data_IF_058666014589
#
_entry.id   IF_058666014589
#
_cell.length_a   1.000
_cell.length_b   1.000
_cell.length_c   1.000
_cell.angle_alpha   90.00
_cell.angle_beta   90.00
_cell.angle_gamma   90.00
#
_symmetry.space_group_name_H-M   'P 1'
#
loop_
_entity.id
_entity.type
_entity.pdbx_description
1 polymer ?
#
# COMPACT_ATOMS: atom_id res chain seq x y z
N UNK A 1 13.98 23.65 -4.20
CA UNK A 1 13.46 22.60 -3.83
C UNK A 1 13.41 22.47 -2.55
N UNK A 2 12.12 22.08 -2.15
CA UNK A 2 11.36 22.45 -1.02
C UNK A 2 11.23 21.17 -0.20
N UNK A 3 12.32 20.81 0.29
CA UNK A 3 12.44 19.74 2.06
C UNK A 3 11.65 20.02 2.86
N UNK A 4 10.29 18.85 2.54
CA UNK A 4 9.14 18.94 3.66
C UNK A 4 9.93 17.96 4.76
N UNK A 5 9.74 18.58 5.75
CA UNK A 5 10.01 17.31 7.29
C UNK A 5 8.62 16.41 7.39
N UNK A 6 8.92 15.39 7.55
CA UNK A 6 8.05 14.31 7.65
C UNK A 6 8.05 13.91 8.99
N UNK A 7 7.95 14.62 9.74
CA UNK A 7 8.05 14.64 10.96
C UNK A 7 6.37 15.53 11.31
N UNK A 8 5.62 14.80 11.47
CA UNK A 8 4.08 14.97 11.80
C UNK A 8 3.02 14.46 10.85
N UNK A 9 3.23 13.61 9.76
CA UNK A 9 1.75 13.45 8.96
C UNK A 9 2.68 11.57 8.74
N UNK A 10 2.46 10.82 10.14
CA UNK A 10 2.92 9.50 9.93
C UNK A 10 2.01 8.50 8.54
N UNK A 11 2.65 8.85 7.48
CA UNK A 11 2.17 8.07 6.51
C UNK A 11 2.99 6.47 6.63
N UNK A 12 2.47 5.67 7.18
CA UNK A 12 3.39 3.99 7.16
C UNK A 12 3.51 2.87 6.20
N UNK A 13 3.78 3.86 5.16
CA UNK A 13 3.81 3.40 3.61
C UNK A 13 2.61 2.84 3.26
N UNK A 14 2.76 2.10 1.98
CA UNK A 14 1.29 1.28 1.10
C UNK A 14 0.80 0.14 1.97
N UNK A 15 -0.45 0.02 1.40
CA UNK A 15 -0.69 -1.42 2.06
C UNK A 15 -0.89 -2.37 0.69
N UNK A 16 -0.40 -2.15 -0.65
CA UNK A 16 0.20 -2.70 -1.88
C UNK A 16 0.93 -1.44 -2.83
N UNK A 17 1.65 -2.48 -4.08
CA UNK A 17 1.84 -0.98 -5.21
C UNK A 17 0.93 -1.64 -6.19
N UNK A 18 1.06 -1.47 -6.80
CA UNK A 18 -0.01 -1.22 -7.82
C UNK A 18 0.97 -0.98 -9.07
N UNK A 19 0.85 -1.99 -10.34
CA UNK A 19 1.19 -1.33 -11.45
C UNK A 19 0.17 -2.38 -13.15
N UNK A 20 0.10 -1.57 -13.62
CA UNK A 20 -0.69 -1.68 -14.80
C UNK A 20 -0.25 -2.99 -15.71
N UNK A 21 -0.88 -3.86 -15.85
CA UNK A 21 -0.14 -4.94 -16.88
C UNK A 21 -0.82 -5.73 -17.14
N UNK A 22 -0.75 -6.75 -18.58
CA UNK A 22 -1.58 -7.61 -18.95
C UNK A 22 -2.84 -6.98 -18.95
N UNK A 23 -3.45 -6.19 -19.55
CA UNK A 23 -4.45 -5.66 -19.17
C UNK A 23 -5.04 -4.77 -17.93
N UNK A 24 -4.32 -5.42 -17.11
CA UNK A 24 -5.30 -4.78 -15.35
C UNK A 24 -4.39 -4.15 -14.80
N UNK A 25 -5.03 -3.65 -13.98
CA UNK A 25 -4.21 -3.10 -12.96
C UNK A 25 -3.87 -4.11 -11.53
N UNK A 26 -2.67 -4.65 -11.40
CA UNK A 26 -2.58 -5.45 -10.40
C UNK A 26 -1.91 -5.27 -9.34
N UNK A 27 -2.21 -5.59 -8.26
CA UNK A 27 -1.57 -5.49 -7.10
C UNK A 27 -0.17 -6.13 -6.91
N UNK A 28 0.79 -5.45 -6.05
CA UNK A 28 2.36 -6.29 -5.47
C UNK A 28 2.20 -6.07 -4.23
N UNK A 29 2.91 -7.56 -3.57
CA UNK A 29 3.33 -6.95 -2.27
C UNK A 29 4.57 -5.81 -1.90
N UNK A 30 3.82 -5.11 -0.51
CA UNK A 30 4.23 -3.54 0.10
C UNK A 30 5.43 -3.54 0.43
N UNK A 31 6.37 -4.34 0.42
CA UNK A 31 7.51 -4.72 1.75
C UNK A 31 8.67 -4.42 0.02
N UNK A 32 8.45 -4.32 -0.77
CA UNK A 32 9.52 -3.93 -1.66
C UNK A 32 8.87 -3.02 -2.87
N UNK A 33 9.30 -1.53 -3.54
CA UNK A 33 8.97 -0.98 -4.45
C UNK A 33 9.13 -1.59 -5.73
N UNK A 34 7.61 -1.73 -7.09
CA UNK A 34 7.90 -2.18 -7.34
C UNK A 34 9.20 -1.22 -8.90
N UNK A 35 9.90 -1.41 -9.43
CA UNK A 35 10.79 -1.53 -10.97
C UNK A 35 10.76 -1.64 -12.33
N UNK A 36 10.49 -0.68 -13.09
CA UNK A 36 10.32 -1.54 -14.39
C UNK A 36 11.01 -2.67 -15.05
N UNK A 37 10.91 -3.59 -15.36
CA UNK A 37 11.35 -4.26 -15.89
C UNK A 37 11.66 -5.67 -15.21
N UNK A 38 11.49 -5.55 -13.67
CA UNK A 38 11.29 -6.51 -12.65
C UNK A 38 10.36 -7.86 -12.91
N UNK A 39 10.46 -8.93 -12.64
CA UNK A 39 9.57 -10.03 -12.64
C UNK A 39 9.20 -9.84 -11.46
N UNK A 40 8.01 -10.17 -10.60
CA UNK A 40 7.12 -10.05 -9.42
C UNK A 40 5.65 -11.06 -9.88
N UNK A 41 5.32 -11.71 -8.63
CA UNK A 41 3.91 -12.15 -8.15
C UNK A 41 3.20 -11.18 -8.24
N UNK A 42 2.31 -11.36 -8.78
CA UNK A 42 0.69 -10.44 -8.27
C UNK A 42 0.16 -10.88 -6.98
N UNK A 43 -0.54 -10.28 -6.33
CA UNK A 43 -1.33 -11.06 -5.21
C UNK A 43 -2.60 -11.59 -5.89
N UNK A 44 -2.77 -12.19 -7.42
CA UNK A 44 -3.85 -12.68 -7.75
C UNK A 44 -2.93 -13.84 -8.13
N UNK A 45 -1.66 -14.27 -7.92
CA UNK A 45 -1.03 -15.39 -8.03
C UNK A 45 -0.09 -15.41 -9.60
N UNK A 46 -0.28 -14.33 -10.80
CA UNK A 46 0.34 -14.39 -11.46
C UNK A 46 2.00 -13.85 -11.49
N UNK A 47 2.53 -14.64 -12.07
CA UNK A 47 4.22 -13.71 -12.56
C UNK A 47 3.88 -13.10 -13.56
N UNK A 48 4.28 -11.39 -13.56
CA UNK A 48 4.44 -10.67 -14.32
C UNK A 48 5.58 -9.78 -14.76
N UNK A 49 5.96 -9.50 -15.76
CA UNK A 49 7.10 -8.45 -15.71
C UNK A 49 6.55 -6.98 -15.90
N UNK A 50 7.14 -6.02 -15.16
CA UNK A 50 6.28 -4.47 -14.77
C UNK A 50 7.33 -3.74 -15.61
N UNK A 51 6.07 -3.15 -15.98
CA UNK A 51 6.26 -2.02 -16.94
C UNK A 51 6.22 -0.47 -16.62
N UNK A 52 6.63 0.30 -17.32
CA UNK A 52 6.83 1.97 -16.81
C UNK A 52 5.33 2.17 -17.33
N UNK A 53 4.65 2.27 -16.44
CA UNK A 53 3.31 2.55 -17.42
C UNK A 53 3.15 4.09 -17.52
N UNK A 54 2.36 4.14 -19.07
CA UNK A 54 1.86 5.68 -19.49
C UNK A 54 0.60 5.93 -18.24
N UNK A 55 0.33 7.37 -18.70
CA UNK A 55 -1.02 7.93 -17.88
C UNK A 55 -2.19 7.08 -18.19
N UNK A 56 -2.54 6.61 -19.53
CA UNK A 56 -3.38 5.82 -20.20
C UNK A 56 -3.50 4.08 -19.64
N UNK A 57 -2.33 3.88 -19.31
CA UNK A 57 -2.09 2.54 -19.20
C UNK A 57 -2.98 2.26 -17.21
N UNK A 58 -2.71 2.98 -16.61
CA UNK A 58 -3.57 3.57 -15.57
C UNK A 58 -5.02 4.00 -15.56
N UNK A 59 -5.71 3.61 -16.37
CA UNK A 59 -7.17 3.85 -17.10
C UNK A 59 -7.59 2.24 -16.22
N UNK A 60 -6.37 1.34 -16.94
CA UNK A 60 -7.20 -0.24 -17.42
C UNK A 60 -7.88 -0.55 -16.08
N UNK A 61 -8.78 -1.40 -15.99
CA UNK A 61 -9.77 -1.98 -15.17
C UNK A 61 -8.64 -2.72 -14.03
N UNK A 62 -9.22 -2.35 -12.72
CA UNK A 62 -8.51 -3.23 -11.75
C UNK A 62 -8.72 -4.65 -11.64
N UNK A 63 -7.37 -5.39 -11.25
CA UNK A 63 -8.07 -7.21 -11.08
C UNK A 63 -8.64 -7.09 -9.42
N UNK A 64 -9.87 -7.62 -9.84
CA UNK A 64 -11.26 -8.23 -8.69
C UNK A 64 -10.07 -8.72 -8.02
N UNK A 65 -9.63 -9.64 -8.09
CA UNK A 65 -8.84 -10.37 -7.08
C UNK A 65 -7.83 -9.65 -6.22
N UNK A 66 -7.14 -8.86 -6.73
CA UNK A 66 -6.06 -8.11 -6.27
C UNK A 66 -6.41 -6.97 -5.57
N UNK A 67 -8.00 -6.33 -5.86
CA UNK A 67 -8.69 -5.26 -5.43
C UNK A 67 -8.82 -5.97 -3.63
N UNK A 68 -9.27 -7.46 -3.66
CA UNK A 68 -9.87 -7.62 -2.40
C UNK A 68 -8.98 -7.77 -1.33
N UNK A 69 -7.67 -8.27 -2.01
CA UNK A 69 -6.64 -8.51 -1.35
C UNK A 69 -6.18 -7.37 -0.59
N UNK A 70 -6.38 -6.39 -1.06
CA UNK A 70 -5.64 -5.06 -1.01
C UNK A 70 -6.58 -4.19 0.20
N UNK A 71 -7.74 -4.39 -0.03
CA UNK A 71 -8.86 -3.97 0.90
C UNK A 71 -8.73 -4.61 2.08
N UNK A 72 -8.17 -6.27 2.22
CA UNK A 72 -7.88 -7.00 3.63
C UNK A 72 -6.83 -6.53 4.14
N UNK A 73 -5.89 -6.46 3.16
CA UNK A 73 -4.60 -5.48 4.03
C UNK A 73 -4.83 -4.37 4.31
N UNK A 74 -5.65 -3.62 3.97
CA UNK A 74 -6.11 -2.18 4.33
C UNK A 74 -6.80 -2.52 6.00
N UNK A 75 -7.68 -3.19 6.08
CA UNK A 75 -8.75 -3.92 7.20
C UNK A 75 -6.93 -4.28 8.45
N UNK A 76 -6.37 -5.07 8.04
CA UNK A 76 -5.37 -5.90 8.88
C UNK A 76 -4.56 -4.91 9.59
N UNK A 77 -3.95 -3.21 8.36
CA UNK A 77 -2.91 -2.41 9.11
C UNK A 77 -3.97 -1.67 9.90
N UNK A 78 -5.07 -1.18 9.71
CA UNK A 78 -6.18 -0.44 10.30
C UNK A 78 -6.39 -0.69 11.84
N UNK A 79 -6.56 -2.21 12.03
CA UNK A 79 -6.54 -3.27 13.24
C UNK A 79 -5.31 -2.95 14.31
N UNK A 80 -3.93 -3.39 13.38
CA UNK A 80 -2.89 -3.35 13.86
C UNK A 80 -2.57 -1.88 14.31
N UNK A 81 -2.89 -0.54 13.75
CA UNK A 81 -2.55 0.69 14.29
C UNK A 81 -3.59 0.85 15.43
N UNK A 82 -4.94 0.68 15.29
CA UNK A 82 -5.40 0.48 16.41
C UNK A 82 -5.55 0.23 17.93
N UNK A 83 -5.02 -0.75 17.38
CA UNK A 83 -4.34 -1.72 18.39
C UNK A 83 -3.23 -1.50 18.95
N UNK A 84 -2.14 -0.68 18.63
CA UNK A 84 -1.21 -0.19 18.49
C UNK A 84 -1.68 0.60 19.52
N UNK A 85 -2.21 1.38 18.91
CA UNK A 85 -2.84 3.22 19.56
C UNK A 85 -3.22 2.49 21.45
N UNK A 86 -4.20 1.58 20.58
CA UNK A 86 -4.75 1.03 22.47
C UNK A 86 -3.59 0.58 23.68
N UNK A 87 -2.45 -0.49 22.70
CA UNK A 87 -1.75 -0.52 24.22
C UNK A 87 -0.52 0.63 24.49
N UNK A 88 -0.75 1.54 23.64
CA UNK A 88 0.24 2.82 23.77
C UNK A 88 -0.68 3.91 25.15
N UNK A 89 -1.91 3.19 25.04
CA UNK A 89 -2.98 4.34 26.06
C UNK A 89 -3.40 3.55 27.27
N UNK A 90 -2.96 1.86 26.85
CA UNK A 90 -2.97 1.22 28.37
C UNK A 90 -2.07 1.45 29.01
N UNK A 91 -0.31 1.99 28.34
CA UNK A 91 0.81 1.53 28.92
C UNK A 91 1.19 2.62 29.05
N UNK A 92 0.79 4.40 28.68
CA UNK A 92 1.20 5.32 28.69
C UNK A 92 -0.03 6.37 29.88
N UNK A 93 -0.85 5.63 30.01
CA UNK A 93 -2.11 6.80 30.51
C UNK A 93 -2.32 7.85 28.79
N UNK A 94 -1.72 7.79 27.84
CA UNK A 94 -1.67 8.99 26.80
C UNK A 94 -3.12 9.15 26.23
N UNK A 95 -4.00 9.97 26.59
CA UNK A 95 -5.37 10.58 25.65
C UNK A 95 -4.64 11.20 24.90
N UNK A 96 -4.04 11.50 23.78
CA UNK A 96 -3.69 12.20 22.77
C UNK A 96 -4.15 13.08 22.09
N UNK A 97 -5.21 13.93 22.91
CA UNK A 97 -5.80 15.10 22.85
C UNK A 97 -4.60 16.36 23.46
N UNK A 98 -4.07 16.72 22.91
CA UNK A 98 -3.35 18.04 22.27
C UNK A 98 -2.55 17.83 21.20
N UNK A 99 -2.83 18.91 20.76
CA UNK A 99 -2.10 20.23 19.75
C UNK A 99 -2.42 19.28 18.32
#
# INVERSE_FOLDING_TARGET
MLEVPLAGWGWSGPVVWWNPVAGFRHAFSRELRPRPGQERDTLCGQRLTLIDPSELDWLLPTCDICMSVAIEHGREKEDLERQARRRLRERFGFDGDVL
#
